data_IF_161304683477
#
_entry.id   IF_161304683477
#
_cell.length_a   1.000
_cell.length_b   1.000
_cell.length_c   1.000
_cell.angle_alpha   90.00
_cell.angle_beta   90.00
_cell.angle_gamma   90.00
#
_symmetry.space_group_name_H-M   'P 1'
#
loop_
_entity.id
_entity.type
_entity.pdbx_description
1 polymer ?
#
# COMPACT_ATOMS: atom_id res chain seq x y z
N UNK A 1 1.15 24.83 5.88
CA UNK A 1 1.01 24.76 4.44
C UNK A 1 1.29 26.35 4.07
N UNK A 2 2.04 27.10 3.84
CA UNK A 2 1.99 28.42 3.64
C UNK A 2 1.95 29.24 2.55
N UNK A 3 0.49 29.74 2.48
CA UNK A 3 0.68 30.36 1.51
C UNK A 3 0.43 31.72 2.09
N UNK A 4 0.88 32.85 1.48
CA UNK A 4 1.04 34.07 1.69
C UNK A 4 -0.40 34.58 2.05
N UNK A 5 -1.10 35.12 3.11
CA UNK A 5 -2.37 35.61 3.35
C UNK A 5 -3.03 36.77 2.58
N UNK A 6 -1.90 37.44 2.21
CA UNK A 6 -2.55 38.79 1.24
C UNK A 6 -2.66 38.49 -0.63
N UNK A 7 -2.86 37.32 -0.58
CA UNK A 7 -2.92 36.99 -2.12
C UNK A 7 -4.48 35.87 -1.74
N UNK A 8 -5.33 36.19 -2.68
CA UNK A 8 -6.46 35.57 -2.44
C UNK A 8 -6.15 34.44 -3.69
N UNK A 9 -6.71 33.31 -2.97
CA UNK A 9 -6.56 31.68 -3.43
C UNK A 9 -6.87 31.75 -5.55
N UNK A 10 -7.74 32.85 -5.81
CA UNK A 10 -8.33 32.56 -7.03
C UNK A 10 -7.49 33.67 -7.64
N UNK A 11 -6.47 34.35 -7.35
CA UNK A 11 -5.60 35.11 -7.67
C UNK A 11 -4.10 34.41 -7.83
N UNK A 12 -4.04 33.42 -7.28
CA UNK A 12 -2.52 32.64 -7.40
C UNK A 12 -2.07 32.32 -8.64
N UNK A 13 -3.09 31.67 -9.47
CA UNK A 13 -3.02 31.19 -10.21
C UNK A 13 -2.43 31.99 -11.78
N UNK A 14 -2.93 33.30 -11.72
CA UNK A 14 -2.61 34.33 -12.31
C UNK A 14 -1.18 35.12 -12.24
N UNK A 15 -1.11 35.37 -10.76
CA UNK A 15 0.13 35.54 -10.04
C UNK A 15 1.55 34.62 -10.79
N UNK A 16 0.82 33.50 -10.45
CA UNK A 16 2.44 32.51 -11.09
C UNK A 16 2.31 32.63 -12.38
N UNK A 17 1.47 32.59 -13.30
CA UNK A 17 1.87 32.75 -14.48
C UNK A 17 2.30 33.81 -15.11
N UNK A 18 2.13 34.89 -14.73
CA UNK A 18 2.91 36.18 -14.76
C UNK A 18 4.44 36.38 -14.15
N UNK A 19 4.02 36.05 -13.20
CA UNK A 19 5.47 36.39 -12.42
C UNK A 19 6.53 35.02 -12.93
N UNK A 20 6.18 33.92 -12.92
CA UNK A 20 7.49 33.01 -13.14
C UNK A 20 7.46 32.15 -14.58
N UNK A 21 5.68 32.62 -15.40
CA UNK A 21 6.30 32.01 -16.86
C UNK A 21 6.18 31.04 -17.10
N UNK A 22 4.72 30.00 -18.11
CA UNK A 22 4.91 28.55 -18.27
C UNK A 22 5.62 27.76 -18.28
N UNK A 23 6.81 28.67 -19.49
CA UNK A 23 8.26 28.05 -19.95
C UNK A 23 8.78 27.58 -18.44
N UNK A 24 9.09 28.27 -18.22
CA UNK A 24 10.06 27.59 -16.67
C UNK A 24 9.06 27.00 -15.54
N UNK A 25 7.65 27.48 -15.57
CA UNK A 25 6.62 26.13 -14.91
C UNK A 25 7.19 24.59 -15.67
N UNK A 26 7.08 24.71 -17.15
CA UNK A 26 7.36 23.70 -17.56
C UNK A 26 8.55 22.72 -17.74
N UNK A 27 9.60 23.56 -17.33
CA UNK A 27 11.06 23.33 -17.02
C UNK A 27 11.20 22.83 -15.81
N UNK A 28 10.89 23.30 -14.88
CA UNK A 28 10.61 22.88 -13.41
C UNK A 28 9.61 21.93 -12.78
N UNK A 29 8.95 21.26 -13.69
CA UNK A 29 8.27 19.73 -13.77
C UNK A 29 8.62 19.31 -13.62
N UNK A 30 9.13 18.35 -12.81
CA UNK A 30 9.94 16.80 -11.87
C UNK A 30 9.11 16.28 -13.69
N UNK A 31 10.19 15.00 -13.88
CA UNK A 31 9.51 14.57 -14.80
C UNK A 31 8.75 13.38 -14.40
N UNK A 32 7.57 12.69 -14.68
CA UNK A 32 6.49 11.91 -14.05
C UNK A 32 7.79 10.82 -13.22
N UNK A 33 8.39 10.04 -13.68
CA UNK A 33 9.55 9.22 -13.12
C UNK A 33 10.56 9.58 -11.71
N UNK A 34 10.76 10.91 -11.95
CA UNK A 34 11.43 11.74 -10.45
C UNK A 34 10.27 12.02 -9.71
N UNK A 35 8.90 12.09 -9.78
CA UNK A 35 7.94 11.95 -8.73
C UNK A 35 7.95 10.92 -7.85
N UNK A 36 7.80 11.18 -6.51
CA UNK A 36 7.62 10.11 -5.30
C UNK A 36 6.73 9.34 -5.86
N UNK A 37 6.99 8.13 -6.03
CA UNK A 37 6.15 7.01 -5.97
C UNK A 37 4.47 6.89 -4.72
N UNK A 38 3.93 6.82 -5.42
CA UNK A 38 2.17 7.00 -5.06
C UNK A 38 2.23 6.52 -3.44
N UNK A 39 3.17 5.95 -2.70
CA UNK A 39 3.45 5.54 -1.63
C UNK A 39 4.50 6.87 -0.58
N UNK A 40 5.05 7.68 -1.13
CA UNK A 40 6.15 8.94 -0.75
C UNK A 40 7.23 7.83 -0.32
N UNK A 41 7.64 6.83 -0.97
CA UNK A 41 8.71 5.76 -0.06
C UNK A 41 8.68 5.18 1.10
N UNK A 42 7.51 5.10 1.40
CA UNK A 42 6.63 4.11 2.73
C UNK A 42 7.33 2.83 2.29
N UNK A 43 6.90 2.12 1.30
CA UNK A 43 6.86 1.26 0.18
C UNK A 43 8.20 0.48 0.17
N UNK A 44 9.24 1.24 -0.32
CA UNK A 44 10.39 1.25 -0.55
C UNK A 44 11.03 0.61 1.00
N UNK A 45 11.12 1.93 1.87
CA UNK A 45 11.45 1.09 3.64
C UNK A 45 10.98 -0.21 3.69
N UNK A 46 9.86 -0.23 3.50
CA UNK A 46 9.22 -1.87 3.98
C UNK A 46 10.07 -2.72 2.91
N UNK A 47 10.68 -2.77 1.81
CA UNK A 47 10.73 -3.65 0.43
C UNK A 47 12.45 -3.47 1.62
N UNK A 48 13.26 -2.67 1.54
CA UNK A 48 14.41 -2.42 2.24
C UNK A 48 14.55 -3.53 3.35
N UNK A 49 13.52 -3.43 4.37
CA UNK A 49 13.73 -4.11 5.89
C UNK A 49 12.62 -5.41 5.68
N UNK A 50 12.37 -5.98 4.37
CA UNK A 50 10.87 -6.83 4.19
C UNK A 50 11.68 -8.22 4.75
N UNK A 51 13.06 -8.37 5.11
CA UNK A 51 13.88 -9.51 5.03
C UNK A 51 13.73 -10.20 6.37
N UNK A 52 13.99 -8.55 7.37
CA UNK A 52 14.05 -8.78 8.44
C UNK A 52 12.69 -8.46 9.25
N UNK A 53 11.48 -8.12 8.56
CA UNK A 53 10.45 -7.95 9.35
C UNK A 53 9.95 -9.58 9.01
N UNK A 54 10.36 -10.59 8.30
CA UNK A 54 9.80 -11.76 7.85
C UNK A 54 10.15 -12.99 8.78
N UNK A 55 10.95 -12.15 9.72
CA UNK A 55 11.84 -13.17 11.22
C UNK A 55 11.13 -13.12 12.01
N UNK A 56 11.05 -11.67 12.48
CA UNK A 56 10.15 -11.28 13.48
C UNK A 56 8.74 -11.49 13.27
N UNK A 57 7.91 -11.11 12.14
CA UNK A 57 6.09 -11.10 12.40
C UNK A 57 5.14 -12.12 12.73
N UNK A 58 6.06 -13.25 12.00
CA UNK A 58 5.67 -14.77 12.35
C UNK A 58 5.48 -14.64 14.06
N UNK A 59 5.69 -14.50 14.53
CA UNK A 59 6.08 -14.34 15.93
C UNK A 59 5.50 -13.70 16.90
N UNK A 60 5.16 -12.52 16.38
CA UNK A 60 4.41 -11.20 16.92
C UNK A 60 3.03 -11.23 16.99
N UNK A 61 2.47 -11.83 15.55
CA UNK A 61 1.19 -12.01 14.88
C UNK A 61 0.74 -13.48 15.45
N UNK A 62 1.47 -14.71 15.84
CA UNK A 62 1.19 -15.47 16.45
C UNK A 62 0.57 -15.72 18.24
N UNK A 63 1.45 -14.58 18.45
CA UNK A 63 1.22 -14.34 19.99
C UNK A 63 0.60 -13.70 20.47
N UNK A 64 0.23 -12.55 20.12
CA UNK A 64 -0.97 -11.10 20.09
C UNK A 64 -1.96 -11.86 19.88
N UNK A 65 -3.29 -11.21 20.37
CA UNK A 65 -4.70 -10.91 19.95
C UNK A 65 -4.86 -9.48 19.55
N UNK A 66 -5.60 -9.83 17.91
CA UNK A 66 -6.12 -8.29 17.57
C UNK A 66 -7.44 -8.54 17.94
N UNK A 67 -8.42 -7.44 18.57
CA UNK A 67 -9.64 -6.78 18.11
C UNK A 67 -9.64 -5.60 17.72
N UNK A 68 -10.61 -5.69 16.80
CA UNK A 68 -10.96 -5.10 15.80
C UNK A 68 -12.52 -4.04 15.85
N UNK A 69 -12.28 -2.40 15.70
CA UNK A 69 -13.39 -2.38 15.39
C UNK A 69 -14.56 -2.90 14.29
N UNK A 70 -15.48 -2.24 14.40
CA UNK A 70 -16.24 -2.71 12.78
C UNK A 70 -16.17 -2.33 11.61
N UNK A 71 -15.28 -1.12 11.51
CA UNK A 71 -14.66 -0.61 10.22
C UNK A 71 -13.57 -1.62 9.83
N UNK A 72 -12.40 -1.71 10.79
CA UNK A 72 -11.49 -2.14 11.33
C UNK A 72 -11.13 -3.95 10.98
N UNK A 73 -12.86 -4.85 10.69
CA UNK A 73 -12.78 -6.11 10.51
C UNK A 73 -12.25 -6.90 9.40
N UNK A 74 -12.13 -5.90 8.08
CA UNK A 74 -11.12 -6.44 6.93
C UNK A 74 -9.66 -6.65 7.29
N UNK A 75 -9.73 -5.95 7.85
CA UNK A 75 -7.87 -5.68 8.27
C UNK A 75 -8.07 -7.10 9.71
N UNK A 76 -8.91 -7.24 10.44
CA UNK A 76 -8.84 -8.42 11.06
C UNK A 76 -8.43 -9.91 10.54
N UNK A 77 -8.82 -9.76 9.67
CA UNK A 77 -9.59 -11.00 8.70
C UNK A 77 -8.30 -10.91 8.02
N UNK A 78 -7.61 -10.02 7.27
CA UNK A 78 -6.35 -10.47 6.81
C UNK A 78 -5.28 -10.79 7.38
N UNK A 79 -4.93 -10.26 8.64
CA UNK A 79 -4.42 -10.81 9.66
C UNK A 79 -4.35 -12.30 9.98
N UNK A 80 -5.88 -12.78 9.74
CA UNK A 80 -5.67 -14.33 10.19
C UNK A 80 -5.42 -14.80 8.81
N UNK A 81 -5.66 -14.64 8.00
CA UNK A 81 -5.21 -15.30 6.44
C UNK A 81 -3.46 -15.50 6.71
N UNK A 82 -2.42 -14.31 7.18
CA UNK A 82 -1.49 -13.80 7.38
C UNK A 82 -0.75 -14.46 8.16
N UNK A 83 -1.48 -15.00 9.08
CA UNK A 83 -1.15 -16.01 10.46
C UNK A 83 -1.25 -17.44 9.79
N UNK A 84 -2.42 -18.02 8.83
CA UNK A 84 -2.18 -18.98 8.25
C UNK A 84 -0.96 -19.24 7.40
N UNK A 85 -1.03 -18.07 6.51
CA UNK A 85 0.36 -17.88 5.74
C UNK A 85 2.17 -18.74 6.38
N UNK A 86 1.85 -17.39 7.61
CA UNK A 86 3.04 -17.38 8.23
C UNK A 86 3.21 -19.38 8.69
N UNK A 87 1.96 -19.86 9.28
CA UNK A 87 2.11 -21.48 9.68
C UNK A 87 2.65 -22.27 8.75
N UNK A 88 2.24 -22.72 7.59
CA UNK A 88 2.30 -23.21 6.40
C UNK A 88 3.44 -22.88 5.62
N UNK A 89 3.90 -21.99 6.24
CA UNK A 89 5.60 -21.20 5.24
C UNK A 89 5.04 -20.52 3.94
N UNK A 90 3.44 -20.40 3.83
CA UNK A 90 3.10 -20.10 2.49
C UNK A 90 3.50 -18.42 2.04
N UNK A 91 4.08 -18.56 0.56
CA UNK A 91 4.92 -17.31 0.00
C UNK A 91 3.29 -16.19 -1.00
N UNK A 92 2.45 -17.19 -1.21
CA UNK A 92 1.68 -16.33 -2.30
C UNK A 92 -0.06 -16.42 -1.26
N UNK A 93 -0.69 -15.04 -1.87
CA UNK A 93 -1.95 -14.66 -1.01
C UNK A 93 -2.55 -15.77 -1.36
N UNK A 94 -4.11 -16.05 -0.59
CA UNK A 94 -4.95 -16.43 -1.44
C UNK A 94 -5.92 -15.86 -2.19
N UNK A 95 -6.30 -16.45 -3.69
CA UNK A 95 -7.46 -15.89 -4.02
C UNK A 95 -8.69 -15.53 -3.06
N UNK A 96 -9.00 -14.17 -2.48
CA UNK A 96 -10.22 -14.09 -1.88
C UNK A 96 -9.77 -13.45 -0.65
N UNK A 97 -8.54 -13.26 -0.09
CA UNK A 97 -8.25 -12.06 0.72
C UNK A 97 -8.79 -10.95 0.82
N UNK A 98 -9.14 -10.49 2.30
CA UNK A 98 -9.75 -8.70 2.33
C UNK A 98 -9.03 -7.93 1.41
N UNK A 99 -9.37 -7.39 1.10
CA UNK A 99 -8.65 -5.73 0.27
C UNK A 99 -9.58 -4.27 0.80
N UNK A 100 -10.25 -4.79 1.57
CA UNK A 100 -11.60 -3.64 1.76
C UNK A 100 -11.06 -2.58 2.49
N UNK A 101 -9.90 -3.13 3.58
CA UNK A 101 -9.04 -1.92 4.11
C UNK A 101 -7.86 -1.63 3.37
N UNK A 102 -8.01 -1.74 2.50
CA UNK A 102 -6.24 -1.06 1.37
C UNK A 102 -6.57 -0.10 1.01
N UNK A 103 -6.48 1.45 1.43
CA UNK A 103 -6.48 2.65 0.53
C UNK A 103 -6.50 2.40 -1.23
N UNK A 104 -7.69 3.41 -1.32
CA UNK A 104 -7.21 3.47 -3.15
C UNK A 104 -6.16 3.70 -3.90
N UNK A 105 -4.84 4.53 -3.02
CA UNK A 105 -3.86 4.68 -3.34
C UNK A 105 -3.25 3.85 -3.89
N UNK A 106 -3.36 2.56 -3.31
CA UNK A 106 -2.61 1.24 -3.25
C UNK A 106 -3.04 0.47 -3.88
N UNK A 107 -4.53 0.37 -4.43
CA UNK A 107 -4.98 -0.85 -5.13
C UNK A 107 -4.29 -0.89 -6.53
N UNK A 108 -3.94 -0.28 -7.21
CA UNK A 108 -3.04 -0.72 -8.65
C UNK A 108 -1.75 -1.60 -8.48
N UNK A 109 -1.38 -1.21 -6.88
CA UNK A 109 -0.50 -2.59 -6.74
C UNK A 109 -1.37 -4.12 -6.54
N UNK A 110 -1.97 -3.93 -5.91
CA UNK A 110 -2.98 -4.93 -6.02
C UNK A 110 -3.22 -5.65 -7.37
N UNK A 111 -3.43 -4.82 -7.71
CA UNK A 111 -3.86 -5.37 -9.37
C UNK A 111 -2.22 -5.87 -10.08
N UNK A 112 -1.25 -5.17 -9.86
CA UNK A 112 -0.03 -5.66 -10.60
C UNK A 112 0.10 -6.66 -9.85
N UNK A 113 0.28 -7.06 -8.68
CA UNK A 113 0.28 -8.47 -7.33
C UNK A 113 -0.47 -9.50 -8.21
N UNK A 114 -1.34 -9.23 -8.46
CA UNK A 114 -2.36 -10.13 -9.36
C UNK A 114 -1.92 -10.97 -10.40
N UNK A 115 -1.48 -9.80 -11.43
CA UNK A 115 -1.62 -10.18 -12.80
C UNK A 115 -0.06 -10.62 -13.14
N UNK A 116 1.48 -10.59 -11.85
CA UNK A 116 1.92 -11.19 -11.86
C UNK A 116 2.45 -12.55 -11.44
N UNK A 117 1.34 -13.21 -10.80
CA UNK A 117 0.98 -14.31 -10.22
C UNK A 117 1.16 -14.86 -8.92
N UNK A 118 1.16 -13.63 -7.86
CA UNK A 118 1.73 -13.45 -6.13
C UNK A 118 0.45 -13.91 -5.83
N UNK A 119 -0.55 -14.13 -6.33
CA UNK A 119 -1.30 -15.20 -5.46
C UNK A 119 -1.63 -16.40 -5.94
N UNK A 120 -1.78 -17.54 -5.22
CA UNK A 120 -2.45 -18.51 -5.18
C UNK A 120 -3.57 -19.12 -5.49
N UNK A 121 -4.37 -20.21 -6.24
CA UNK A 121 -5.64 -20.32 -6.10
C UNK A 121 -5.91 -21.25 -5.04
N UNK A 122 -7.08 -21.12 -4.00
CA UNK A 122 -7.20 -21.89 -2.61
C UNK A 122 -6.69 -23.18 -3.30
N UNK A 123 -6.68 -23.77 -2.62
CA UNK A 123 -6.95 -25.68 -2.49
C UNK A 123 -7.78 -25.83 -1.92
N UNK A 124 -9.19 -26.00 -2.25
CA UNK A 124 -10.08 -26.90 -1.67
C UNK A 124 -9.40 -28.00 -2.03
N UNK A 125 -8.93 -29.02 -1.43
CA UNK A 125 -9.14 -30.29 -0.90
C UNK A 125 -7.56 -30.72 0.31
N UNK A 126 -7.71 -30.85 0.65
CA UNK A 126 -6.97 -31.85 1.76
C UNK A 126 -7.41 -31.86 3.31
N UNK A 127 -8.69 -32.32 2.80
CA UNK A 127 -9.58 -32.76 4.89
C UNK A 127 -9.99 -34.41 3.82
N UNK A 128 -9.25 -35.17 3.12
CA UNK A 128 -9.39 -36.64 3.12
C UNK A 128 -8.05 -37.47 2.89
N UNK A 129 -7.77 -38.28 3.92
CA UNK A 129 -6.08 -39.17 4.42
C UNK A 129 -5.33 -38.06 4.97
N UNK A 130 -5.34 -38.30 6.02
CA UNK A 130 -5.00 -39.31 7.36
C UNK A 130 -4.85 -39.12 8.53
#
# INVERSE_FOLDING_TARGET
MTTDPNVPDAEVGAKLRAGVGLERMRAARRDPKDRLQRDHGHLALIDASFTYLREFVPHVISTLRFEASVEAKPLAAAVDVLRELYARGGRKVPEGAPTEFVPTRWRGYLDQAAKAGNTSGCCRAAADRY
#
